data_IF_036581795261
#
_entry.id   IF_036581795261
#
_cell.length_a   1.000
_cell.length_b   1.000
_cell.length_c   1.000
_cell.angle_alpha   90.00
_cell.angle_beta   90.00
_cell.angle_gamma   90.00
#
_symmetry.space_group_name_H-M   'P 1'
#
loop_
_entity.id
_entity.type
_entity.pdbx_description
1 polymer ?
#
# COMPACT_ATOMS: atom_id res chain seq x y z
N UNK A 1 12.50 3.51 31.22
CA UNK A 1 12.31 4.09 30.16
C UNK A 1 10.81 3.78 29.51
N UNK A 2 10.59 4.86 29.17
CA UNK A 2 9.17 5.29 29.42
C UNK A 2 8.86 5.90 27.64
N UNK A 3 8.21 5.07 26.68
CA UNK A 3 7.78 5.31 25.06
C UNK A 3 6.42 5.48 25.62
N UNK A 4 5.72 5.99 25.96
CA UNK A 4 4.21 6.05 27.27
C UNK A 4 3.26 6.83 26.10
N UNK A 5 3.73 6.89 24.39
CA UNK A 5 2.55 7.65 23.76
C UNK A 5 3.05 7.08 22.45
N UNK A 6 3.31 6.07 22.39
CA UNK A 6 4.03 5.49 20.97
C UNK A 6 2.45 5.42 19.77
N UNK A 7 2.48 6.98 19.19
CA UNK A 7 1.61 6.04 18.02
C UNK A 7 2.51 6.43 16.61
N UNK A 8 2.46 5.55 16.08
CA UNK A 8 3.49 5.65 14.92
C UNK A 8 3.49 6.55 14.37
N UNK A 9 4.75 7.32 13.81
CA UNK A 9 5.01 8.74 13.42
C UNK A 9 5.33 8.09 11.89
N UNK A 10 6.01 6.95 11.48
CA UNK A 10 5.90 6.53 10.08
C UNK A 10 5.62 4.92 9.91
N UNK A 11 5.39 4.83 8.96
CA UNK A 11 4.96 3.06 8.40
C UNK A 11 5.62 2.93 6.87
N UNK A 12 6.39 2.21 7.03
CA UNK A 12 7.27 1.57 5.82
C UNK A 12 6.59 0.35 5.39
N UNK A 13 6.93 -0.41 4.51
CA UNK A 13 6.72 -1.79 4.11
C UNK A 13 8.42 -2.83 3.72
N UNK A 14 8.64 -3.63 4.19
CA UNK A 14 9.50 -4.31 3.60
C UNK A 14 9.58 -5.65 3.28
N UNK A 15 10.19 -6.31 2.13
CA UNK A 15 9.93 -7.64 1.82
C UNK A 15 10.70 -8.46 2.86
N UNK A 16 9.91 -9.87 3.23
CA UNK A 16 10.28 -10.31 4.37
C UNK A 16 10.58 -11.47 3.72
N UNK A 17 12.08 -12.17 4.14
CA UNK A 17 12.25 -13.43 3.35
C UNK A 17 11.57 -15.10 3.77
N UNK A 18 11.48 -14.38 5.58
CA UNK A 18 11.18 -16.03 5.58
C UNK A 18 9.34 -16.07 5.44
N UNK A 19 8.61 -14.68 5.05
CA UNK A 19 7.31 -15.24 4.87
C UNK A 19 7.07 -15.02 3.82
N UNK A 20 7.85 -14.67 2.73
CA UNK A 20 7.77 -14.65 1.17
C UNK A 20 6.59 -13.31 0.87
N UNK A 21 6.56 -12.18 1.75
CA UNK A 21 5.49 -11.34 2.11
C UNK A 21 6.36 -9.77 1.94
N UNK A 22 5.70 -8.64 1.74
CA UNK A 22 5.96 -7.20 2.15
C UNK A 22 5.03 -7.45 3.82
N UNK A 23 5.99 -6.96 4.70
CA UNK A 23 5.21 -6.14 6.02
C UNK A 23 5.25 -5.11 6.32
N UNK A 24 4.17 -4.61 7.78
CA UNK A 24 4.57 -3.61 7.86
C UNK A 24 6.01 -3.10 8.86
N UNK A 25 6.74 -2.32 8.53
CA UNK A 25 7.90 -2.03 8.90
C UNK A 25 7.31 -0.80 9.93
N UNK A 26 7.18 -0.33 11.51
CA UNK A 26 7.07 0.64 12.61
C UNK A 26 7.92 1.33 12.68
N UNK A 27 8.11 2.40 12.88
CA UNK A 27 8.94 3.49 13.15
C UNK A 27 8.27 4.38 14.30
N UNK A 28 9.20 4.49 15.85
CA UNK A 28 8.95 5.29 16.46
C UNK A 28 9.75 6.14 16.70
N UNK A 29 9.31 7.72 17.37
CA UNK A 29 9.94 8.49 17.06
C UNK A 29 11.34 8.91 17.63
N UNK A 30 11.95 8.17 18.13
CA UNK A 30 13.13 7.30 18.99
C UNK A 30 13.77 6.81 17.84
N UNK A 31 13.44 6.42 16.63
CA UNK A 31 13.87 5.66 16.19
C UNK A 31 14.20 3.74 16.57
N UNK A 32 13.22 3.67 17.16
CA UNK A 32 12.82 2.03 17.58
C UNK A 32 12.30 1.89 16.42
N UNK A 33 12.25 0.61 15.84
CA UNK A 33 11.44 -0.24 14.72
C UNK A 33 10.95 -1.14 15.14
N UNK A 34 9.96 -2.01 14.71
CA UNK A 34 9.04 -2.74 14.64
C UNK A 34 8.99 -3.85 13.58
N UNK A 35 9.48 -5.19 13.43
CA UNK A 35 9.16 -5.89 12.13
C UNK A 35 8.58 -6.72 13.15
N UNK A 36 8.57 -8.34 12.13
CA UNK A 36 7.84 -9.17 12.22
C UNK A 36 8.83 -10.43 12.78
N UNK A 37 10.31 -9.89 12.96
CA UNK A 37 11.55 -10.85 13.11
C UNK A 37 11.70 -10.06 14.49
N UNK A 38 11.70 -8.86 14.67
CA UNK A 38 11.89 -8.24 15.94
C UNK A 38 10.89 -8.41 17.17
N UNK A 39 11.35 -9.14 18.05
CA UNK A 39 11.10 -9.25 19.34
C UNK A 39 10.81 -8.00 20.11
N UNK A 40 9.70 -7.04 19.56
CA UNK A 40 9.18 -5.83 21.04
C UNK A 40 10.49 -5.22 21.45
N UNK A 41 11.34 -4.36 20.62
CA UNK A 41 12.48 -3.70 21.34
C UNK A 41 11.95 -2.66 22.25
N UNK A 42 11.13 -2.45 21.61
CA UNK A 42 10.12 -1.29 22.55
C UNK A 42 9.01 -1.68 23.82
N UNK A 43 9.40 -1.83 24.68
CA UNK A 43 8.37 -1.97 25.69
C UNK A 43 6.58 -1.64 25.61
N UNK A 44 6.42 0.01 24.97
CA UNK A 44 5.38 0.05 24.51
C UNK A 44 4.44 -0.22 23.73
N UNK A 45 5.40 -1.21 22.84
CA UNK A 45 4.88 -1.71 21.58
C UNK A 45 4.62 -3.41 21.94
N UNK A 46 4.42 -3.79 23.19
CA UNK A 46 3.97 -5.68 23.55
C UNK A 46 3.20 -5.77 23.26
N UNK A 47 1.56 -5.41 22.91
CA UNK A 47 0.69 -5.69 22.19
C UNK A 47 0.29 -5.22 20.41
N UNK A 48 1.42 -4.59 19.82
CA UNK A 48 1.33 -4.05 18.48
C UNK A 48 1.64 -5.51 17.99
N UNK A 49 1.31 -5.95 16.77
CA UNK A 49 1.88 -7.09 15.88
C UNK A 49 1.85 -5.91 14.70
N UNK A 50 2.87 -6.70 14.14
CA UNK A 50 2.65 -5.99 12.39
C UNK A 50 1.86 -6.66 11.78
N UNK A 51 1.56 -5.85 10.41
CA UNK A 51 0.23 -6.62 9.61
C UNK A 51 1.00 -6.56 8.29
N UNK A 52 0.55 -8.05 7.93
CA UNK A 52 1.00 -8.37 6.53
C UNK A 52 0.55 -6.82 5.25
N UNK A 53 1.18 -6.82 4.25
CA UNK A 53 1.25 -5.77 3.12
C UNK A 53 -0.15 -6.25 2.45
N UNK A 54 -1.28 -5.65 2.53
CA UNK A 54 -2.72 -6.08 1.59
C UNK A 54 -2.34 -5.46 0.37
N UNK A 55 -2.17 -5.71 -1.12
CA UNK A 55 -1.89 -4.59 -2.18
C UNK A 55 -3.81 -4.62 -2.47
N UNK A 56 -3.54 -3.61 -2.60
CA UNK A 56 -5.27 -2.53 -3.08
C UNK A 56 -5.01 -2.31 -4.01
N UNK A 57 -6.08 -2.68 -4.68
CA UNK A 57 -6.86 -2.15 -6.25
C UNK A 57 -7.25 -0.67 -6.43
N UNK A 58 -6.49 -0.35 -7.61
CA UNK A 58 -6.57 1.13 -7.81
C UNK A 58 -8.11 1.44 -7.93
N UNK A 59 -8.89 2.84 -8.11
CA UNK A 59 -10.25 3.07 -8.51
C UNK A 59 -10.57 2.44 -10.13
N UNK A 60 -9.05 2.45 -10.86
CA UNK A 60 -9.39 2.01 -12.00
C UNK A 60 -9.50 0.46 -12.00
N UNK A 61 -8.98 -0.19 -10.92
CA UNK A 61 -9.30 -1.68 -11.06
C UNK A 61 -10.75 -1.95 -11.10
N UNK A 62 -11.44 -1.54 -10.16
CA UNK A 62 -12.38 -1.67 -9.81
C UNK A 62 -13.60 -0.80 -11.12
N UNK A 63 -13.01 -0.44 -11.66
CA UNK A 63 -13.68 0.00 -12.82
C UNK A 63 -14.65 -0.19 -13.98
N UNK A 64 -16.24 -0.40 -14.13
CA UNK A 64 -16.69 -0.83 -15.39
C UNK A 64 -16.24 -0.88 -16.42
N UNK A 65 -15.77 0.82 -16.51
CA UNK A 65 -15.16 0.73 -18.05
C UNK A 65 -14.08 0.00 -18.52
N UNK A 66 -12.94 -0.19 -17.18
CA UNK A 66 -11.76 -0.66 -17.69
C UNK A 66 -10.96 -1.35 -18.74
N UNK A 67 -11.70 -2.36 -19.64
CA UNK A 67 -12.16 -3.18 -20.98
C UNK A 67 -11.63 -2.37 -21.67
N UNK A 68 -12.78 -1.29 -21.91
CA UNK A 68 -12.95 -0.13 -22.82
C UNK A 68 -11.22 0.78 -22.80
N UNK A 69 -11.22 1.11 -21.43
CA UNK A 69 -9.95 2.06 -21.19
C UNK A 69 -8.76 1.55 -21.66
N UNK A 70 -8.92 0.16 -21.67
CA UNK A 70 -7.46 -0.69 -21.91
C UNK A 70 -7.12 -0.36 -23.43
N UNK A 71 -8.48 -0.86 -24.41
CA UNK A 71 -8.41 -1.00 -25.46
C UNK A 71 -7.98 0.40 -26.37
N UNK A 72 -8.51 1.47 -25.69
CA UNK A 72 -8.35 2.67 -26.12
C UNK A 72 -6.98 3.83 -25.52
N UNK A 73 -6.31 2.74 -24.77
CA UNK A 73 -4.81 3.22 -24.01
C UNK A 73 -5.43 4.21 -23.29
N UNK A 74 -6.23 4.53 -22.54
CA UNK A 74 -6.46 5.28 -21.85
C UNK A 74 -6.30 5.40 -20.10
N UNK A 75 -5.33 3.77 -19.52
CA UNK A 75 -4.85 4.04 -18.92
C UNK A 75 -3.77 3.24 -18.89
N UNK A 76 -2.68 3.43 -17.64
CA UNK A 76 -1.36 3.42 -17.86
C UNK A 76 -1.68 1.98 -16.43
N UNK A 77 -0.98 0.44 -16.88
CA UNK A 77 -0.70 -0.05 -16.68
C UNK A 77 0.93 -0.04 -15.38
N UNK A 78 0.35 0.49 -13.85
CA UNK A 78 1.96 0.46 -13.28
C UNK A 78 2.03 -0.77 -12.22
N UNK A 79 1.59 -1.88 -12.70
CA UNK A 79 1.64 -3.23 -11.89
C UNK A 79 3.62 -3.27 -11.83
N UNK A 80 3.79 -3.77 -10.89
CA UNK A 80 5.72 -3.88 -10.41
C UNK A 80 5.45 -5.16 -10.53
N UNK A 81 6.78 -6.08 -10.77
CA UNK A 81 7.70 -7.04 -10.30
C UNK A 81 6.85 -8.09 -9.20
N UNK A 82 6.72 -7.39 -8.22
CA UNK A 82 6.41 -7.51 -7.01
C UNK A 82 4.77 -7.71 -6.79
N UNK A 83 3.94 -7.36 -7.79
CA UNK A 83 2.18 -7.24 -7.76
C UNK A 83 1.84 -8.79 -8.16
N UNK A 84 1.36 -9.42 -7.24
CA UNK A 84 0.21 -10.63 -7.97
C UNK A 84 -0.90 -10.40 -8.71
N UNK A 85 -1.36 -8.76 -8.87
CA UNK A 85 -2.40 -8.56 -9.74
C UNK A 85 -1.91 -7.36 -10.77
N UNK A 86 -2.55 -7.14 -12.13
CA UNK A 86 -2.61 -6.20 -12.69
C UNK A 86 -3.30 -4.69 -12.28
N UNK A 87 -2.29 -3.52 -12.11
CA UNK A 87 -2.41 -2.27 -11.46
C UNK A 87 -2.66 -1.23 -12.57
N UNK A 88 -4.16 -0.87 -12.86
CA UNK A 88 -4.10 0.83 -13.79
C UNK A 88 -4.21 1.78 -13.18
N UNK A 89 -3.85 2.70 -13.71
CA UNK A 89 -4.46 4.04 -13.71
C UNK A 89 -4.77 5.11 -14.84
N UNK A 90 -5.32 5.90 -14.41
CA UNK A 90 -5.56 6.89 -15.65
C UNK A 90 -4.29 7.37 -16.65
N UNK A 91 -4.34 7.10 -17.64
CA UNK A 91 -3.22 7.93 -18.73
C UNK A 91 -3.67 9.67 -18.21
N UNK A 92 -2.24 10.19 -18.22
CA UNK A 92 -2.62 11.65 -18.31
C UNK A 92 -2.89 12.21 -19.99
N UNK A 93 -4.48 13.38 -19.21
CA UNK A 93 -4.89 13.24 -20.20
C UNK A 93 -6.10 12.65 -20.64
N UNK A 94 -6.02 11.61 -20.30
CA UNK A 94 -7.23 10.57 -20.76
C UNK A 94 -8.87 11.35 -20.19
N UNK A 95 -9.90 10.96 -21.52
CA UNK A 95 -11.44 11.14 -21.11
C UNK A 95 -11.67 9.79 -20.53
N UNK A 96 -11.75 10.28 -19.44
CA UNK A 96 -12.60 9.10 -18.42
C UNK A 96 -14.10 9.72 -18.44
N UNK A 97 -14.84 8.75 -18.72
CA UNK A 97 -16.09 8.70 -19.34
C UNK A 97 -17.01 8.80 -17.66
N UNK A 98 -16.25 8.28 -16.41
CA UNK A 98 -16.67 8.14 -14.87
C UNK A 98 -16.82 9.53 -14.39
N UNK A 99 -15.54 10.16 -15.39
CA UNK A 99 -15.01 11.89 -14.56
C UNK A 99 -15.98 12.58 -15.18
N UNK A 100 -16.20 12.88 -16.36
CA UNK A 100 -17.15 13.64 -17.18
C UNK A 100 -18.65 13.65 -16.98
N UNK A 101 -18.65 12.19 -16.25
CA UNK A 101 -20.52 11.96 -16.09
C UNK A 101 -20.98 12.80 -14.23
N UNK A 102 -19.65 12.98 -13.64
CA UNK A 102 -19.66 13.37 -12.36
C UNK A 102 -19.83 15.35 -12.77
N UNK A 103 -19.11 15.50 -13.88
CA UNK A 103 -18.90 17.20 -14.10
C UNK A 103 -20.50 17.36 -14.47
N UNK A 104 -21.44 16.79 -14.60
CA UNK A 104 -23.13 17.22 -14.94
C UNK A 104 -23.72 16.69 -13.78
#
# INVERSE_FOLDING_TARGET
MTCENCKYYDVDYEYDDDYDEEIEICVCRKGHEIDFSLKNICSDFNKYKPKRYVEKDTKCNNCEFLPECKENGYVLNCTVEMDNRQHFIPRMGANCKKRNARAK
#
